data_IF_948603141024
#
_entry.id   IF_948603141024
#
_cell.length_a   1.000
_cell.length_b   1.000
_cell.length_c   1.000
_cell.angle_alpha   90.00
_cell.angle_beta   90.00
_cell.angle_gamma   90.00
#
_symmetry.space_group_name_H-M   'P 1'
#
loop_
_entity.id
_entity.type
_entity.pdbx_description
1 polymer ?
#
# COMPACT_ATOMS: atom_id res chain seq x y z
N UNK A 1 6.53 36.38 3.85
CA UNK A 1 7.55 36.18 4.40
C UNK A 1 8.15 35.60 5.90
N UNK A 2 7.45 36.46 6.68
CA UNK A 2 6.92 36.59 8.37
C UNK A 2 6.26 35.07 9.08
N UNK A 3 5.06 35.28 8.24
CA UNK A 3 3.72 34.47 8.31
C UNK A 3 3.83 33.01 8.87
N UNK A 4 4.82 32.43 8.77
CA UNK A 4 5.52 30.78 8.60
C UNK A 4 4.60 30.03 7.64
N UNK A 5 3.93 30.26 6.48
CA UNK A 5 4.14 29.27 5.48
C UNK A 5 4.96 29.35 4.53
N UNK A 6 5.45 28.03 4.10
CA UNK A 6 6.31 28.09 2.45
C UNK A 6 5.53 28.98 1.36
N UNK A 7 6.64 29.68 1.11
CA UNK A 7 5.84 30.30 -0.46
C UNK A 7 6.68 30.10 -1.50
N UNK A 8 7.03 28.56 -1.88
CA UNK A 8 7.37 27.50 -2.45
C UNK A 8 5.85 26.24 -2.97
N UNK A 9 5.00 27.87 -3.83
CA UNK A 9 3.76 26.74 -4.30
C UNK A 9 3.92 26.11 -5.66
N UNK A 10 2.74 25.23 -5.82
CA UNK A 10 2.45 24.55 -7.15
C UNK A 10 2.26 26.12 -7.80
N UNK A 11 2.43 25.83 -9.26
CA UNK A 11 1.79 27.23 -10.21
C UNK A 11 1.26 26.32 -11.61
N UNK A 12 0.60 26.99 -12.24
CA UNK A 12 0.46 26.25 -13.76
C UNK A 12 -0.87 25.89 -14.10
N UNK A 13 -1.40 25.66 -12.51
CA UNK A 13 -2.86 25.44 -12.29
C UNK A 13 -3.05 24.19 -11.41
N UNK A 14 -1.70 23.92 -11.32
CA UNK A 14 -1.55 22.35 -10.42
C UNK A 14 -1.73 22.11 -8.93
N UNK A 15 -2.10 23.83 -7.69
CA UNK A 15 -2.61 23.70 -6.33
C UNK A 15 -4.14 22.82 -6.63
N UNK A 16 -4.79 22.53 -7.97
CA UNK A 16 -5.83 21.65 -7.63
C UNK A 16 -5.47 20.05 -7.18
N UNK A 17 -4.43 19.66 -7.20
CA UNK A 17 -4.03 18.40 -6.98
C UNK A 17 -2.73 18.56 -6.05
N UNK A 18 -1.35 19.74 -6.13
CA UNK A 18 -0.41 19.75 -5.09
C UNK A 18 -0.53 20.58 -4.07
N UNK A 19 0.33 20.21 -3.22
CA UNK A 19 0.43 20.98 -2.15
C UNK A 19 1.56 22.07 -2.36
N UNK A 20 1.25 23.29 -1.24
CA UNK A 20 2.90 24.36 -1.31
C UNK A 20 3.85 22.42 -0.50
N UNK A 21 4.93 23.22 -1.06
CA UNK A 21 6.28 22.62 -0.06
C UNK A 21 5.99 22.32 1.12
N UNK A 22 6.10 21.58 2.31
CA UNK A 22 6.40 21.26 3.42
C UNK A 22 7.38 20.10 3.64
N UNK A 23 6.85 19.73 5.18
CA UNK A 23 7.82 19.02 5.64
C UNK A 23 8.00 17.39 5.40
N UNK A 24 6.70 17.29 4.57
CA UNK A 24 6.24 15.50 3.91
C UNK A 24 6.69 15.54 2.81
N UNK A 25 7.14 16.44 2.01
CA UNK A 25 8.21 16.43 0.67
C UNK A 25 9.33 15.71 0.85
N UNK A 26 9.58 15.77 2.27
CA UNK A 26 11.00 15.22 2.64
C UNK A 26 11.19 13.51 3.26
N UNK A 27 9.78 13.58 3.58
CA UNK A 27 9.55 12.54 3.91
C UNK A 27 9.45 11.11 3.29
N UNK A 28 9.49 9.70 3.42
CA UNK A 28 8.87 8.85 2.32
C UNK A 28 7.89 8.35 3.39
N UNK A 29 6.73 8.17 3.16
CA UNK A 29 5.27 7.28 4.39
C UNK A 29 5.27 5.98 3.50
N UNK A 30 5.53 4.70 4.20
CA UNK A 30 5.75 3.36 3.79
C UNK A 30 4.35 2.58 4.73
N UNK A 31 3.88 1.66 4.23
CA UNK A 31 3.40 0.81 4.90
C UNK A 31 3.18 -0.58 5.10
N UNK A 32 3.45 -0.92 6.65
CA UNK A 32 4.33 -2.38 6.62
C UNK A 32 2.86 -3.22 7.28
N UNK A 33 3.11 -4.18 6.70
CA UNK A 33 1.87 -5.39 6.69
C UNK A 33 2.45 -6.39 7.37
N UNK A 34 1.53 -6.82 8.19
CA UNK A 34 2.53 -8.43 8.73
C UNK A 34 0.85 -8.82 9.20
N UNK A 35 1.02 -10.90 8.93
CA UNK A 35 -0.11 -11.59 9.18
C UNK A 35 0.75 -12.41 9.90
N UNK A 36 -0.16 -12.93 10.92
CA UNK A 36 0.17 -14.11 11.94
C UNK A 36 -0.33 -15.32 11.08
N UNK A 37 0.37 -16.27 11.57
CA UNK A 37 0.32 -18.08 10.08
C UNK A 37 -1.58 -17.95 10.94
N UNK A 38 -2.46 -17.88 12.18
CA UNK A 38 -3.94 -17.83 12.33
C UNK A 38 -4.75 -17.34 11.49
N UNK A 39 -3.98 -15.61 10.97
CA UNK A 39 -5.20 -14.69 10.55
C UNK A 39 -4.28 -15.05 8.74
N UNK A 40 -3.27 -15.39 8.29
CA UNK A 40 -3.26 -15.97 6.71
C UNK A 40 -3.90 -17.29 6.74
N UNK A 41 -4.06 -18.07 7.17
CA UNK A 41 -4.63 -19.63 7.19
C UNK A 41 -6.68 -18.89 7.00
N UNK A 42 -6.74 -18.18 8.04
CA UNK A 42 -8.03 -17.52 7.79
C UNK A 42 -8.97 -16.64 6.64
N UNK A 43 -7.99 -15.93 6.06
CA UNK A 43 -8.04 -14.84 5.10
C UNK A 43 -7.97 -15.66 3.53
N UNK A 44 -6.77 -16.84 3.79
CA UNK A 44 -6.59 -17.33 2.20
C UNK A 44 -7.55 -17.79 1.46
N UNK A 45 -8.67 -18.46 1.94
CA UNK A 45 -9.61 -19.05 0.79
C UNK A 45 -10.00 -18.00 0.13
N UNK A 46 -10.31 -16.22 0.63
CA UNK A 46 -10.71 -15.39 -0.09
C UNK A 46 -9.57 -14.55 -0.96
N UNK A 47 -8.26 -14.47 -0.48
CA UNK A 47 -7.13 -14.33 -1.06
C UNK A 47 -7.05 -14.95 -2.43
N UNK A 48 -7.40 -16.14 -2.20
CA UNK A 48 -6.97 -17.45 -3.45
C UNK A 48 -7.96 -17.01 -4.60
N UNK A 49 -9.37 -16.97 -4.23
CA UNK A 49 -10.41 -16.93 -4.79
C UNK A 49 -10.75 -15.65 -5.74
N UNK A 50 -10.00 -14.43 -4.98
CA UNK A 50 -9.77 -13.35 -5.39
C UNK A 50 -8.66 -12.93 -6.41
N UNK A 51 -7.68 -13.82 -6.15
CA UNK A 51 -6.49 -13.84 -7.21
C UNK A 51 -7.05 -14.87 -8.31
N UNK A 52 -7.81 -15.72 -8.42
CA UNK A 52 -7.99 -16.39 -8.96
C UNK A 52 -8.92 -15.70 -10.34
N UNK A 53 -10.13 -15.20 -9.47
CA UNK A 53 -10.95 -14.44 -10.40
C UNK A 53 -9.83 -13.41 -11.49
N UNK A 54 -8.91 -12.33 -10.90
CA UNK A 54 -8.38 -11.94 -11.74
C UNK A 54 -7.59 -12.46 -12.53
N UNK A 55 -6.96 -13.55 -12.75
CA UNK A 55 -6.11 -14.44 -13.75
C UNK A 55 -4.91 -14.65 -12.92
N UNK A 56 -4.98 -14.01 -11.74
CA UNK A 56 -3.05 -13.81 -11.11
C UNK A 56 -2.77 -15.44 -10.22
N UNK A 57 -2.72 -16.50 -11.07
CA UNK A 57 -3.00 -17.66 -10.35
C UNK A 57 -1.51 -17.82 -9.81
N UNK A 58 -0.39 -17.06 -10.28
CA UNK A 58 0.78 -17.07 -8.95
C UNK A 58 0.65 -16.71 -7.73
N UNK A 59 0.03 -15.24 -7.27
CA UNK A 59 -0.48 -15.43 -6.40
C UNK A 59 -1.57 -16.14 -5.59
N UNK A 60 -1.89 -16.74 -6.03
CA UNK A 60 -2.70 -17.68 -5.84
C UNK A 60 -1.64 -18.85 -5.05
N UNK A 61 -0.84 -19.06 -5.66
CA UNK A 61 0.04 -20.26 -5.59
C UNK A 61 1.11 -19.64 -4.32
N UNK A 62 1.08 -18.43 -4.24
CA UNK A 62 2.01 -18.12 -3.11
C UNK A 62 1.42 -17.85 -1.60
N UNK A 63 -0.35 -17.93 -1.50
CA UNK A 63 -0.70 -18.33 -0.39
C UNK A 63 -0.63 -19.75 -0.28
N UNK A 64 -0.86 -20.57 -1.81
CA UNK A 64 -1.10 -21.92 -0.85
C UNK A 64 0.31 -22.60 -0.65
N UNK A 65 1.17 -22.69 -0.96
CA UNK A 65 2.56 -23.21 -0.26
C UNK A 65 2.60 -22.40 0.49
N UNK A 66 2.26 -21.57 1.29
CA UNK A 66 2.57 -21.09 2.92
C UNK A 66 1.41 -21.71 3.86
N UNK A 67 0.36 -22.29 3.49
CA UNK A 67 -0.67 -23.13 3.74
C UNK A 67 0.21 -24.18 4.08
N UNK A 68 0.39 -25.22 3.21
CA UNK A 68 0.95 -26.72 2.89
C UNK A 68 2.21 -26.49 3.68
N UNK A 69 2.94 -25.53 3.78
CA UNK A 69 4.53 -25.60 4.78
C UNK A 69 4.08 -25.72 6.46
N UNK A 70 2.50 -25.31 6.70
CA UNK A 70 2.24 -24.92 7.51
C UNK A 70 2.53 -26.44 8.62
N UNK A 71 2.59 -27.73 8.05
CA UNK A 71 3.04 -28.97 9.16
C UNK A 71 3.72 -28.73 9.81
#
# INVERSE_FOLDING_TARGET
YFAGPNHVLPTGGTARFASPLGVYDFVKRTSLIGLSPARLRRDAPDVIRLAESEGLFGHAEAVRVRLDGSR
#
